data_IF_369660479494
#
_entry.id   IF_369660479494
#
_cell.length_a   1.000
_cell.length_b   1.000
_cell.length_c   1.000
_cell.angle_alpha   90.00
_cell.angle_beta   90.00
_cell.angle_gamma   90.00
#
_symmetry.space_group_name_H-M   'P 1'
#
loop_
_entity.id
_entity.type
_entity.pdbx_description
1 polymer ?
#
# COMPACT_ATOMS: atom_id res chain seq x y z
N UNK A 1 14.79 18.45 -8.11
CA UNK A 1 14.86 16.96 -7.88
C UNK A 1 13.94 16.55 -7.29
N UNK A 2 13.51 15.22 -7.83
CA UNK A 2 12.26 14.43 -7.53
C UNK A 2 12.68 12.97 -6.19
N UNK A 3 12.08 12.88 -5.33
CA UNK A 3 12.68 12.27 -4.21
C UNK A 3 11.76 10.92 -4.24
N UNK A 4 12.26 9.76 -4.23
CA UNK A 4 11.89 8.57 -3.54
C UNK A 4 11.24 9.14 -1.91
N UNK A 5 9.45 8.94 -2.13
CA UNK A 5 9.25 8.98 -0.34
C UNK A 5 9.33 7.35 0.25
N UNK A 6 9.25 5.98 -0.19
CA UNK A 6 9.53 5.11 -0.08
C UNK A 6 7.87 4.49 1.00
N UNK A 7 8.45 4.60 1.77
CA UNK A 7 6.73 4.21 2.98
C UNK A 7 5.89 5.94 3.56
N UNK A 8 6.96 6.55 3.22
CA UNK A 8 6.31 7.96 3.27
C UNK A 8 4.75 8.41 2.38
N UNK A 9 4.75 7.03 1.39
CA UNK A 9 3.98 7.10 0.57
C UNK A 9 2.56 6.29 1.64
N UNK A 10 2.45 5.79 2.85
CA UNK A 10 1.51 5.36 3.60
C UNK A 10 0.40 6.81 3.77
N UNK A 11 1.42 7.76 3.93
CA UNK A 11 0.73 9.17 4.75
C UNK A 11 0.48 9.89 3.83
N UNK A 12 1.15 9.98 2.30
CA UNK A 12 0.86 10.92 1.19
C UNK A 12 -0.05 10.51 0.41
N UNK A 13 -0.39 9.04 0.10
CA UNK A 13 -1.44 8.27 -0.50
C UNK A 13 -2.26 7.50 -0.23
N UNK A 14 -1.76 6.44 0.59
CA UNK A 14 -3.07 5.66 1.04
C UNK A 14 -3.74 6.38 2.33
N UNK A 15 -3.03 6.74 3.13
CA UNK A 15 -4.20 7.32 4.71
C UNK A 15 -4.89 8.06 3.21
N UNK A 16 -4.72 9.47 3.19
CA UNK A 16 -5.53 10.58 2.66
C UNK A 16 -6.57 10.31 2.22
N UNK A 17 -6.15 8.85 1.06
CA UNK A 17 -7.71 8.46 0.29
C UNK A 17 -7.98 7.22 1.16
N UNK A 18 -8.10 6.79 2.25
CA UNK A 18 -8.85 6.10 3.17
C UNK A 18 -9.49 7.07 3.90
N UNK A 19 -9.05 8.40 4.47
CA UNK A 19 -9.51 9.43 4.92
C UNK A 19 -10.81 10.46 3.91
N UNK A 20 -10.76 10.40 2.38
CA UNK A 20 -11.71 10.77 1.80
C UNK A 20 -12.72 9.76 1.43
N UNK A 21 -12.38 8.46 1.07
CA UNK A 21 -13.80 7.58 1.27
C UNK A 21 -14.30 7.77 2.80
N UNK A 22 -13.71 7.81 3.81
CA UNK A 22 -14.64 7.89 5.20
C UNK A 22 -15.71 9.20 5.05
N UNK A 23 -14.42 10.38 4.69
CA UNK A 23 -16.20 11.24 4.56
C UNK A 23 -16.73 11.26 3.48
N UNK A 24 -16.94 10.70 2.35
CA UNK A 24 -17.62 10.39 1.48
C UNK A 24 -18.77 9.36 2.13
N UNK A 25 -18.16 8.93 3.03
CA UNK A 25 -19.34 7.89 3.60
C UNK A 25 -19.41 6.67 3.26
N UNK A 26 -18.01 6.31 2.28
CA UNK A 26 -18.23 5.50 1.01
C UNK A 26 -17.71 3.73 2.55
N UNK A 27 -16.52 4.69 3.03
CA UNK A 27 -15.78 3.51 4.03
C UNK A 27 -15.48 3.81 5.80
N UNK A 28 -15.71 2.64 6.63
CA UNK A 28 -15.71 3.08 7.72
C UNK A 28 -14.89 2.95 8.32
N UNK A 29 -13.97 2.71 9.72
CA UNK A 29 -12.98 2.55 10.49
C UNK A 29 -13.20 0.93 11.21
N UNK A 30 -14.30 0.85 11.74
CA UNK A 30 -14.21 -0.61 12.02
C UNK A 30 -15.18 -1.49 10.60
N UNK A 31 -14.80 -0.79 9.81
CA UNK A 31 -15.31 -2.05 8.00
C UNK A 31 -14.38 -2.98 8.37
N UNK A 32 -14.97 -4.28 7.81
CA UNK A 32 -13.67 -5.73 8.49
C UNK A 32 -13.62 -6.23 7.06
N UNK A 33 -12.15 -6.77 6.53
CA UNK A 33 -11.80 -6.90 5.49
C UNK A 33 -13.06 -8.10 4.45
N UNK A 34 -14.07 -8.53 5.45
CA UNK A 34 -14.54 -9.49 4.73
C UNK A 34 -15.69 -8.99 4.32
N UNK A 35 -15.75 -7.53 4.39
CA UNK A 35 -16.98 -6.51 3.53
C UNK A 35 -16.65 -6.42 1.87
N UNK A 36 -15.13 -6.74 2.10
CA UNK A 36 -14.70 -6.27 0.70
C UNK A 36 -14.17 -7.78 -0.07
N UNK A 37 -13.73 -8.44 0.22
CA UNK A 37 -12.76 -9.89 0.46
C UNK A 37 -13.58 -10.71 0.35
N UNK A 38 -14.83 -11.42 -0.33
CA UNK A 38 -15.88 -12.47 -0.05
C UNK A 38 -14.99 -14.08 0.29
N UNK A 39 -13.83 -14.12 -0.42
CA UNK A 39 -13.06 -15.26 -0.26
C UNK A 39 -12.24 -15.03 0.97
N UNK A 40 -12.14 -14.52 1.94
CA UNK A 40 -12.20 -14.84 3.23
C UNK A 40 -13.22 -15.39 4.13
N UNK A 41 -14.52 -15.72 4.07
CA UNK A 41 -15.30 -16.32 4.77
C UNK A 41 -15.25 -16.05 6.25
N UNK A 42 -14.95 -17.30 6.64
CA UNK A 42 -15.00 -17.59 8.72
C UNK A 42 -13.43 -17.43 8.82
N UNK A 43 -13.21 -16.53 7.50
CA UNK A 43 -11.22 -16.74 8.10
C UNK A 43 -10.73 -15.53 9.23
N UNK A 44 -9.94 -15.70 10.02
CA UNK A 44 -9.22 -14.32 11.09
C UNK A 44 -8.76 -12.89 10.46
N UNK A 45 -8.40 -13.20 8.98
CA UNK A 45 -8.32 -12.32 8.44
C UNK A 45 -9.51 -11.21 8.24
N UNK A 46 -10.74 -11.97 7.78
CA UNK A 46 -11.54 -11.34 7.64
C UNK A 46 -12.16 -9.90 8.50
N UNK A 47 -11.77 -10.09 10.06
CA UNK A 47 -12.31 -9.51 10.79
C UNK A 47 -11.22 -8.09 11.67
N UNK A 48 -10.39 -8.57 10.40
CA UNK A 48 -9.46 -7.10 10.69
C UNK A 48 -9.88 -6.30 10.33
N UNK A 49 -10.18 -4.80 10.93
CA UNK A 49 -10.79 -3.52 10.47
C UNK A 49 -9.98 -2.85 9.66
N UNK A 50 -10.72 -1.31 8.85
CA UNK A 50 -9.91 -0.60 8.45
C UNK A 50 -8.62 -0.03 9.07
N UNK A 51 -9.50 0.17 10.94
CA UNK A 51 -8.26 1.25 12.05
C UNK A 51 -7.21 -0.33 12.05
N UNK A 52 -7.23 -1.21 12.09
CA UNK A 52 -5.97 -2.20 12.52
C UNK A 52 -4.84 -1.92 11.42
N UNK A 53 -5.76 -1.97 10.42
CA UNK A 53 -4.24 -1.68 9.05
C UNK A 53 -4.26 -0.62 9.70
N UNK A 54 -4.49 0.35 9.53
CA UNK A 54 -3.69 1.85 9.70
C UNK A 54 -3.21 2.01 10.57
N UNK A 55 -3.21 1.30 12.20
CA UNK A 55 -3.03 1.65 13.28
C UNK A 55 -1.76 0.89 12.98
N UNK A 56 -1.69 -0.61 11.94
CA UNK A 56 -0.34 -1.51 12.41
C UNK A 56 -0.66 -2.79 13.88
N UNK A 57 -1.89 -3.05 13.66
CA UNK A 57 -2.21 -3.46 14.59
C UNK A 57 -3.03 -5.17 14.26
N UNK A 58 -3.06 -5.25 13.30
CA UNK A 58 -3.92 -6.24 12.65
C UNK A 58 -3.35 -7.84 12.65
N UNK A 59 -2.00 -7.74 13.11
CA UNK A 59 -1.86 -9.47 13.32
C UNK A 59 -0.91 -9.69 12.10
N UNK A 60 -0.86 -9.01 11.28
CA UNK A 60 -0.23 -9.46 10.09
C UNK A 60 1.23 -9.33 9.89
N UNK A 61 2.00 -10.11 9.13
CA UNK A 61 3.53 -10.47 9.55
C UNK A 61 3.99 -9.29 9.11
N UNK A 62 5.07 -8.74 9.44
CA UNK A 62 5.97 -7.93 9.82
C UNK A 62 6.86 -7.61 7.99
N UNK A 63 7.63 -9.17 8.19
CA UNK A 63 8.52 -9.15 7.16
C UNK A 63 7.69 -9.71 6.17
N UNK A 64 7.93 -9.60 4.86
CA UNK A 64 7.54 -10.20 3.91
C UNK A 64 8.41 -10.32 2.41
N UNK A 65 8.32 -11.16 1.78
CA UNK A 65 9.18 -11.63 0.57
C UNK A 65 7.68 -11.78 0.16
N UNK A 66 7.21 -10.75 -0.70
CA UNK A 66 6.00 -11.08 -1.41
C UNK A 66 5.68 -12.33 -2.76
N UNK A 67 6.92 -12.11 -3.56
CA UNK A 67 7.30 -13.06 -4.62
C UNK A 67 7.29 -14.28 -4.10
N UNK A 68 7.27 -15.07 -2.93
CA UNK A 68 6.82 -16.21 -2.13
C UNK A 68 5.72 -16.49 -2.08
N UNK A 69 4.99 -15.94 -2.73
CA UNK A 69 3.27 -16.15 -3.03
C UNK A 69 3.24 -15.98 -4.44
N UNK A 70 4.09 -15.90 -6.00
CA UNK A 70 3.82 -15.31 -6.94
C UNK A 70 4.28 -14.34 -7.41
N UNK A 71 4.07 -14.34 -8.87
CA UNK A 71 4.60 -12.74 -9.80
C UNK A 71 3.84 -11.65 -10.03
N UNK A 72 2.41 -12.54 -9.78
CA UNK A 72 1.06 -11.74 -9.94
C UNK A 72 0.92 -10.86 -9.06
N UNK A 73 0.28 -9.57 -9.22
CA UNK A 73 -0.83 -9.15 -8.00
C UNK A 73 -1.35 -9.36 -7.21
N UNK A 74 -2.40 -10.64 -7.78
CA UNK A 74 -3.35 -11.30 -7.72
C UNK A 74 -2.65 -12.35 -6.53
N UNK A 75 -2.37 -13.02 -7.35
CA UNK A 75 -1.22 -14.32 -5.90
C UNK A 75 -0.67 -13.58 -5.27
N UNK A 76 -0.09 -12.61 -4.84
CA UNK A 76 0.41 -11.72 -3.78
C UNK A 76 -0.69 -11.33 -2.85
N UNK A 77 -2.00 -10.55 -3.36
CA UNK A 77 -2.77 -10.70 -2.60
C UNK A 77 -3.64 -11.85 -2.00
N UNK A 78 -3.74 -13.23 -2.21
CA UNK A 78 -4.54 -13.90 -2.16
C UNK A 78 -3.33 -14.78 -1.34
N UNK A 79 -1.86 -14.48 -1.33
CA UNK A 79 -0.78 -15.12 -0.21
C UNK A 79 -1.44 -13.86 0.86
N UNK A 80 -1.21 -12.89 1.15
CA UNK A 80 -1.21 -11.95 1.84
C UNK A 80 -3.24 -12.78 2.89
N UNK A 81 -3.79 -12.68 2.11
CA UNK A 81 -5.37 -13.01 2.89
C UNK A 81 -5.60 -14.13 3.40
N UNK A 82 -4.36 -15.39 3.23
CA UNK A 82 -3.92 -16.45 3.33
C UNK A 82 -2.97 -16.70 4.97
N UNK A 83 -2.12 -15.71 4.53
CA UNK A 83 -1.13 -15.99 5.69
C UNK A 83 -1.70 -16.22 6.75
N UNK A 84 -1.04 -16.89 7.99
CA UNK A 84 -1.03 -16.75 9.65
C UNK A 84 -0.75 -15.36 9.81
N UNK A 85 -1.52 -15.16 11.54
CA UNK A 85 -1.00 -13.89 11.81
C UNK A 85 0.17 -14.86 12.80
N UNK A 86 0.95 -13.24 12.78
CA UNK A 86 1.60 -13.19 14.37
C UNK A 86 1.79 -13.26 15.06
N UNK A 87 -0.09 -12.53 15.55
CA UNK A 87 0.06 -11.93 16.96
C UNK A 87 -1.96 -11.78 17.21
N UNK A 88 -2.07 -11.55 18.17
CA UNK A 88 -3.94 -11.66 18.01
C UNK A 88 -4.34 -10.24 17.82
N UNK A 89 -5.28 -9.83 16.72
CA UNK A 89 -5.91 -8.35 16.08
C UNK A 89 -5.90 -7.59 17.00
N UNK A 90 -5.68 -6.42 16.83
CA UNK A 90 -5.37 -4.99 17.89
C UNK A 90 -5.06 -5.82 19.43
N UNK A 91 -4.12 -6.81 19.68
CA UNK A 91 -3.39 -6.67 20.79
C UNK A 91 -1.90 -6.51 20.37
N UNK A 92 -1.08 -6.31 19.09
CA UNK A 92 0.32 -6.01 19.29
C UNK A 92 0.43 -5.01 18.04
N UNK A 93 1.11 -3.59 18.22
CA UNK A 93 1.64 -2.65 16.67
C UNK A 93 2.66 -3.33 16.41
N UNK A 94 2.42 -4.09 15.35
CA UNK A 94 3.65 -4.25 14.45
C UNK A 94 3.20 -3.76 12.88
N UNK A 95 4.47 -3.32 12.77
CA UNK A 95 4.69 -2.49 11.26
C UNK A 95 4.63 -3.27 9.83
N UNK A 96 3.44 -3.44 9.63
CA UNK A 96 3.08 -4.52 8.27
C UNK A 96 3.08 -3.48 6.81
N UNK A 97 3.43 -3.85 5.97
CA UNK A 97 3.56 -3.40 4.30
C UNK A 97 1.98 -3.97 3.81
N UNK A 98 1.78 -4.73 4.26
CA UNK A 98 0.74 -6.05 3.77
C UNK A 98 -0.85 -5.03 4.18
N UNK A 99 -0.57 -4.72 5.76
CA UNK A 99 -1.72 -3.79 5.95
C UNK A 99 -1.81 -2.56 4.85
N UNK A 100 -1.21 -2.43 4.14
CA UNK A 100 -1.23 -0.67 3.54
C UNK A 100 -1.44 -1.25 1.78
N UNK A 101 -0.92 -2.78 1.51
CA UNK A 101 -1.58 -3.05 0.43
C UNK A 101 -3.18 -3.28 0.30
N UNK A 102 -3.28 -3.94 1.14
CA UNK A 102 -4.57 -4.78 1.66
C UNK A 102 -5.77 -3.10 1.47
N UNK A 103 -5.45 -2.19 1.76
CA UNK A 103 -5.74 -0.88 2.17
C UNK A 103 -5.87 -0.54 0.65
N UNK A 104 -4.90 -0.29 -0.07
CA UNK A 104 -5.15 0.15 -1.59
C UNK A 104 -6.10 -0.88 -2.45
N UNK A 105 -6.01 -2.12 -2.01
CA UNK A 105 -7.20 -3.04 -2.56
C UNK A 105 -8.25 -2.78 -2.19
N UNK A 106 -8.68 -2.44 -0.92
CA UNK A 106 -9.79 -1.36 -0.55
C UNK A 106 -10.10 -0.85 -1.42
N UNK A 107 -9.40 0.38 -1.59
CA UNK A 107 -9.76 1.54 -2.37
C UNK A 107 -10.13 1.42 -3.61
N UNK A 108 -9.49 0.14 -4.39
CA UNK A 108 -9.69 -0.29 -5.77
C UNK A 108 -11.13 -1.20 -5.80
N UNK A 109 -11.74 -1.65 -4.37
CA UNK A 109 -12.71 -2.37 -4.64
C UNK A 109 -13.65 -1.32 -4.50
N UNK A 110 -13.84 -0.24 -3.97
CA UNK A 110 -14.98 0.74 -3.18
C UNK A 110 -15.13 1.22 -4.85
N UNK A 111 -13.62 2.13 -5.46
CA UNK A 111 -14.13 3.31 -6.61
C UNK A 111 -13.93 2.62 -7.36
N UNK A 112 -13.30 1.64 -8.12
CA UNK A 112 -13.25 1.16 -9.38
C UNK A 112 -11.96 1.60 -9.86
N UNK A 113 -11.49 2.81 -9.23
CA UNK A 113 -9.86 3.11 -9.41
C UNK A 113 -8.13 2.70 -9.04
N UNK A 114 -7.55 2.43 -9.61
CA UNK A 114 -6.09 2.28 -8.97
C UNK A 114 -6.29 3.26 -7.75
N UNK A 115 -5.16 2.80 -6.59
CA UNK A 115 -4.89 4.09 -5.44
C UNK A 115 -4.46 5.22 -6.85
N UNK A 116 -3.94 4.59 -7.35
CA UNK A 116 -3.06 5.93 -7.81
C UNK A 116 -4.04 7.41 -8.60
N UNK A 117 -4.88 6.23 -9.97
CA UNK A 117 -5.55 7.42 -10.22
C UNK A 117 -6.64 8.32 -8.74
N UNK A 118 -7.28 7.65 -8.40
CA UNK A 118 -7.86 8.25 -6.88
C UNK A 118 -7.22 9.20 -6.34
N UNK A 119 -5.96 8.31 -6.03
CA UNK A 119 -4.85 9.74 -4.78
C UNK A 119 -5.25 11.08 -5.99
N UNK A 120 -4.02 10.47 -7.23
CA UNK A 120 -4.06 12.01 -7.79
C UNK A 120 -5.41 12.75 -8.43
N UNK A 121 -6.83 12.06 -8.74
CA UNK A 121 -7.83 13.17 -8.79
C UNK A 121 -8.56 13.60 -7.91
N UNK A 122 -8.56 13.07 -6.83
CA UNK A 122 -9.45 13.35 -5.71
C UNK A 122 -8.73 14.43 -4.61
N UNK A 123 -7.52 13.73 -4.35
CA UNK A 123 -6.44 14.72 -3.28
C UNK A 123 -5.47 15.26 -3.78
N UNK A 124 -4.28 14.99 -4.76
CA UNK A 124 -3.14 16.18 -4.94
C UNK A 124 -3.69 16.47 -6.46
N UNK A 125 -4.18 16.93 -6.92
CA UNK A 125 -4.76 17.52 -8.14
C UNK A 125 -5.22 19.27 -7.78
N UNK A 126 -5.96 18.66 -6.18
CA UNK A 126 -6.54 19.88 -5.47
C UNK A 126 -5.78 20.66 -4.99
N UNK A 127 -4.63 19.84 -4.50
CA UNK A 127 -3.60 20.38 -3.67
C UNK A 127 -2.09 21.01 -4.13
N UNK A 128 -2.46 20.97 -5.55
CA UNK A 128 -1.55 21.15 -6.88
C UNK A 128 0.16 20.68 -6.68
N UNK A 129 -0.29 19.09 -6.02
CA UNK A 129 0.67 18.28 -5.89
C UNK A 129 1.25 17.60 -7.47
N UNK A 130 1.59 18.71 -8.36
CA UNK A 130 1.54 17.88 -9.71
C UNK A 130 3.19 17.22 -10.11
N UNK A 131 3.93 17.28 -9.44
CA UNK A 131 4.96 16.49 -9.36
C UNK A 131 5.02 15.30 -8.62
N UNK A 132 4.35 14.24 -7.61
CA UNK A 132 2.82 13.23 -6.95
C UNK A 132 3.33 12.72 -8.08
N UNK A 133 3.86 11.38 -7.94
CA UNK A 133 3.69 10.06 -8.59
C UNK A 133 4.48 9.35 -8.63
N UNK A 134 3.42 7.71 -9.18
CA UNK A 134 4.09 6.24 -8.76
C UNK A 134 5.22 6.18 -9.51
N UNK A 135 5.77 5.59 -9.74
CA UNK A 135 7.01 5.07 -10.58
C UNK A 135 7.09 6.18 -11.98
N UNK A 136 7.95 6.90 -11.47
CA UNK A 136 8.20 8.00 -12.55
C UNK A 136 8.75 7.12 -14.12
N UNK A 137 8.22 6.98 -15.17
CA UNK A 137 7.90 6.66 -16.28
C UNK A 137 8.80 7.54 -17.43
N UNK A 138 8.29 8.92 -17.34
CA UNK A 138 9.12 10.03 -17.95
C UNK A 138 10.52 10.41 -17.91
N UNK A 139 11.11 10.35 -19.46
CA UNK A 139 12.79 10.87 -19.62
C UNK A 139 13.13 11.81 -18.17
N UNK A 140 12.44 12.93 -18.44
CA UNK A 140 13.02 14.64 -17.47
C UNK A 140 12.35 14.14 -16.05
N UNK A 141 11.83 13.24 -16.01
CA UNK A 141 11.25 12.97 -14.76
C UNK A 141 12.85 12.17 -13.86
N UNK A 142 12.69 11.11 -14.72
CA UNK A 142 13.77 9.92 -14.09
C UNK A 142 15.35 11.32 -14.12
N UNK A 143 15.68 12.16 -14.67
CA UNK A 143 17.09 12.96 -14.87
C UNK A 143 16.78 13.60 -13.43
N UNK A 144 15.68 14.17 -12.78
CA UNK A 144 15.53 14.60 -11.70
C UNK A 144 15.44 13.74 -10.58
N UNK A 145 15.28 12.17 -10.72
CA UNK A 145 15.02 11.69 -9.29
C UNK A 145 16.82 11.94 -8.73
N UNK A 146 16.36 11.87 -7.14
CA UNK A 146 17.81 11.93 -6.07
C UNK A 146 17.92 10.42 -6.62
N UNK A 147 19.31 9.47 -6.56
CA UNK A 147 19.54 8.60 -6.27
C UNK A 147 19.06 8.35 -4.84
N UNK A 148 18.57 6.97 -4.43
CA UNK A 148 18.19 5.91 -3.19
C UNK A 148 19.60 5.41 -2.55
N UNK A 149 20.02 4.60 -3.23
CA UNK A 149 21.20 3.19 -2.35
C UNK A 149 21.65 2.59 -3.44
N UNK A 150 22.66 2.97 -2.98
CA UNK A 150 24.22 2.10 -3.77
C UNK A 150 24.04 0.93 -3.67
N UNK A 151 24.12 -0.08 -5.06
CA UNK A 151 24.06 -1.62 -5.38
C UNK A 151 25.50 -1.99 -5.72
N UNK A 152 25.61 -2.68 -4.99
CA UNK A 152 27.48 -3.01 -4.94
C UNK A 152 27.21 -4.15 -6.15
N UNK A 153 26.19 -4.92 -6.70
CA UNK A 153 25.75 -6.01 -7.68
C UNK A 153 26.00 -4.76 -8.88
N UNK A 154 25.25 -3.88 -8.83
CA UNK A 154 25.12 -2.74 -10.58
C UNK A 154 26.35 -1.92 -10.33
N UNK A 155 27.00 -1.84 -9.30
CA UNK A 155 28.28 -0.86 -9.07
C UNK A 155 28.00 0.48 -9.18
N UNK A 156 26.40 1.07 -9.16
CA UNK A 156 25.82 2.43 -9.25
C UNK A 156 24.32 2.06 -8.15
N UNK A 157 24.28 3.86 -8.20
CA UNK A 157 23.34 3.89 -7.01
C UNK A 157 21.80 3.83 -8.22
N UNK A 158 20.67 2.99 -7.19
CA UNK A 158 19.19 2.97 -7.97
C UNK A 158 19.08 4.80 -7.93
N UNK A 159 18.20 4.87 -9.41
CA UNK A 159 17.59 6.05 -9.45
C UNK A 159 16.33 5.64 -10.66
N UNK A 160 14.92 6.54 -10.24
CA UNK A 160 14.06 5.96 -10.77
C UNK A 160 13.57 4.91 -10.67
N UNK A 161 13.76 4.06 -10.29
CA UNK A 161 13.85 2.67 -9.96
C UNK A 161 12.96 2.53 -8.36
N UNK A 162 12.13 1.36 -8.00
CA UNK A 162 11.73 1.47 -7.20
C UNK A 162 12.84 0.31 -5.88
N UNK A 163 13.12 0.48 -4.89
CA UNK A 163 13.91 0.02 -4.28
C UNK A 163 13.22 -1.49 -3.38
N UNK A 164 12.28 -1.35 -2.73
CA UNK A 164 11.44 -1.73 -2.09
C UNK A 164 11.01 -3.36 -3.00
N UNK A 165 11.82 -4.50 -2.59
CA UNK A 165 11.95 -5.82 -3.51
C UNK A 165 10.22 -6.12 -3.19
N UNK A 166 9.33 -5.10 -2.14
CA UNK A 166 7.94 -5.57 -2.07
C UNK A 166 6.79 -4.74 -3.20
N UNK A 167 7.74 -3.67 -3.53
CA UNK A 167 6.87 -2.78 -4.63
C UNK A 167 7.35 -2.83 -5.92
N UNK A 168 8.88 -3.31 -6.02
CA UNK A 168 9.27 -3.21 -7.48
C UNK A 168 8.67 -4.78 -8.14
#
# INVERSE_FOLDING_TARGET
IVFDLASLTKVVATLPTILHLIDEGLLYLDSCLKEYFEELGDSPIGDITIAHLLTHTSGLPARTFLKQYGDSKNEMIAGILTCPLDYEIGTTVSYSNRGFILLGEVVEKISGMSLFEYVQTHIWNSLDMRETLFTPSDHDYVLRVAPTEYREDMRSCLKGTVHDENAA
#
